data_IF_620764056409
#
_entry.id   IF_620764056409
#
_cell.length_a   1.000
_cell.length_b   1.000
_cell.length_c   1.000
_cell.angle_alpha   90.00
_cell.angle_beta   90.00
_cell.angle_gamma   90.00
#
_symmetry.space_group_name_H-M   'P 1'
#
loop_
_entity.id
_entity.type
_entity.pdbx_description
1 polymer ?
#
# COMPACT_ATOMS: atom_id res chain seq x y z
N UNK A 1 2.62 -8.58 10.96
CA UNK A 1 2.65 -7.32 9.97
C UNK A 1 2.38 -8.08 8.89
N UNK A 2 1.69 -8.07 7.69
CA UNK A 2 1.56 -8.57 6.20
C UNK A 2 2.73 -8.38 6.03
N UNK A 3 2.65 -9.73 4.65
CA UNK A 3 3.80 -9.30 3.54
C UNK A 3 3.11 -8.41 2.21
N UNK A 4 3.55 -7.05 1.29
CA UNK A 4 3.43 -6.56 0.68
C UNK A 4 2.23 -7.70 -0.74
N UNK A 5 1.52 -7.17 -1.15
CA UNK A 5 0.85 -7.87 -1.67
C UNK A 5 1.02 -7.44 -3.19
N UNK A 6 2.02 -6.68 -3.51
CA UNK A 6 2.55 -7.15 -4.74
C UNK A 6 3.17 -8.12 -5.25
N UNK A 7 3.14 -8.79 -6.46
CA UNK A 7 4.07 -9.70 -6.75
C UNK A 7 5.29 -9.62 -6.71
N UNK A 8 6.34 -10.68 -6.36
CA UNK A 8 7.25 -10.59 -5.78
C UNK A 8 8.52 -9.41 -5.47
N UNK A 9 7.65 -9.55 -3.85
CA UNK A 9 7.26 -8.06 -3.19
C UNK A 9 7.80 -8.74 -1.73
N UNK A 10 8.79 -8.86 -1.08
CA UNK A 10 8.98 -9.01 0.42
C UNK A 10 8.83 -8.40 1.19
N UNK A 11 8.96 -6.98 1.07
CA UNK A 11 9.09 -6.08 1.99
C UNK A 11 7.50 -6.03 2.88
N UNK A 12 7.32 -5.45 4.08
CA UNK A 12 6.33 -5.61 5.17
C UNK A 12 5.49 -4.40 4.23
N UNK A 13 4.28 -4.94 4.50
CA UNK A 13 3.08 -4.25 4.00
C UNK A 13 2.76 -2.72 5.17
N UNK A 14 2.88 -1.78 5.02
CA UNK A 14 2.53 -0.25 5.28
C UNK A 14 1.73 0.65 5.39
N UNK A 15 0.54 0.17 4.23
CA UNK A 15 -0.28 1.14 3.31
C UNK A 15 -1.26 -0.08 3.03
N UNK A 16 -2.54 0.39 3.19
CA UNK A 16 -3.65 0.17 2.70
C UNK A 16 -4.31 1.33 1.52
N UNK A 17 -4.40 -0.19 0.26
CA UNK A 17 -4.44 0.93 -0.62
C UNK A 17 -6.38 0.80 -1.41
N UNK A 18 -7.35 1.09 -1.12
CA UNK A 18 -8.55 1.53 -1.45
C UNK A 18 -8.94 1.52 -2.82
N UNK A 19 -9.28 0.32 -3.69
CA UNK A 19 -9.57 0.49 -4.60
C UNK A 19 -11.11 0.71 -4.96
N UNK A 20 -11.74 1.67 -6.04
CA UNK A 20 -13.06 1.71 -6.27
C UNK A 20 -13.46 -0.10 -6.91
N UNK A 21 -12.83 -0.52 -7.90
CA UNK A 21 -13.64 -1.26 -8.78
C UNK A 21 -13.13 -2.53 -8.20
N UNK A 22 -11.94 -2.96 -7.03
CA UNK A 22 -11.43 -4.20 -6.45
C UNK A 22 -11.43 -4.07 -5.11
N UNK A 23 -10.74 -4.99 -4.69
CA UNK A 23 -10.82 -5.44 -2.89
C UNK A 23 -9.43 -4.61 -2.48
N UNK A 24 -10.31 -4.20 -1.33
CA UNK A 24 -8.59 -3.26 -0.72
C UNK A 24 -6.94 -4.44 -0.67
N UNK A 25 -6.22 -3.57 -0.94
CA UNK A 25 -4.56 -4.37 -0.92
C UNK A 25 -3.74 -3.53 0.10
N UNK A 26 -3.16 -4.25 0.54
CA UNK A 26 -1.97 -4.04 1.64
C UNK A 26 -0.57 -3.93 0.87
N UNK A 27 0.17 -3.00 0.88
CA UNK A 27 1.16 -3.06 0.02
C UNK A 27 2.15 -1.91 1.15
N UNK A 28 3.83 -2.29 0.42
CA UNK A 28 5.01 -1.83 0.94
C UNK A 28 4.39 -0.18 0.39
N UNK A 29 5.38 0.98 1.25
CA UNK A 29 5.34 2.26 0.95
C UNK A 29 5.94 2.88 -0.21
N UNK A 30 6.70 1.53 -0.56
CA UNK A 30 7.16 1.98 -2.21
C UNK A 30 6.31 2.05 -3.19
N UNK A 31 5.74 0.49 -3.40
CA UNK A 31 4.56 0.40 -4.26
C UNK A 31 3.23 1.64 -4.05
N UNK A 32 2.89 1.85 -2.87
CA UNK A 32 2.03 2.31 -2.46
C UNK A 32 2.46 3.36 -3.24
N UNK A 33 3.40 4.46 -3.38
CA UNK A 33 3.63 5.81 -3.51
C UNK A 33 3.31 5.72 -5.27
N UNK A 34 4.15 4.50 -6.13
CA UNK A 34 4.07 4.37 -7.56
C UNK A 34 2.14 4.09 -7.83
N UNK A 35 1.73 2.98 -7.24
CA UNK A 35 0.21 3.17 -7.65
C UNK A 35 -1.12 3.85 -7.50
N UNK A 36 -0.87 4.70 -6.55
CA UNK A 36 -1.67 6.13 -6.52
C UNK A 36 -1.87 7.26 -7.44
N UNK A 37 -0.41 7.17 -7.87
CA UNK A 37 0.24 7.82 -8.95
C UNK A 37 -0.49 7.48 -10.08
N UNK A 38 -0.46 6.20 -10.57
CA UNK A 38 -0.48 5.60 -11.86
C UNK A 38 -2.37 4.85 -11.60
N UNK A 39 -2.94 4.56 -10.49
CA UNK A 39 -4.06 3.72 -10.46
C UNK A 39 -5.20 5.03 -10.24
N UNK A 40 -5.31 6.23 -9.32
CA UNK A 40 -5.84 6.53 -9.21
C UNK A 40 -6.67 6.24 -8.11
N UNK A 41 -5.91 5.41 -7.49
CA UNK A 41 -6.40 4.63 -6.07
C UNK A 41 -6.14 5.69 -4.24
N UNK A 42 -7.00 5.40 -4.05
CA UNK A 42 -6.60 6.30 -2.52
C UNK A 42 -5.74 5.53 -1.20
N UNK A 43 -4.51 5.94 -0.55
CA UNK A 43 -3.67 5.24 0.13
C UNK A 43 -4.00 5.74 1.56
N UNK A 44 -3.94 4.44 2.52
CA UNK A 44 -4.20 5.34 3.89
C UNK A 44 -3.04 4.38 4.68
N UNK A 45 -2.12 4.96 5.61
CA UNK A 45 -1.48 3.98 6.12
C UNK A 45 -2.12 2.90 7.04
N UNK A 46 -0.86 2.27 7.43
CA UNK A 46 -1.30 0.89 8.13
C UNK A 46 -0.91 1.35 9.56
N UNK A 47 -2.13 1.22 11.08
CA UNK A 47 -1.23 1.81 12.14
C UNK A 47 0.09 1.20 12.95
N UNK A 48 0.68 2.08 12.79
CA UNK A 48 2.33 2.13 13.18
C UNK A 48 3.13 2.34 12.25
N UNK A 49 2.53 2.59 10.53
CA UNK A 49 3.54 3.15 9.79
C UNK A 49 3.54 4.36 8.71
N UNK A 50 2.10 5.23 10.26
CA UNK A 50 2.23 6.35 9.99
C UNK A 50 3.41 7.39 9.44
N UNK A 51 4.65 7.43 10.53
CA UNK A 51 5.94 7.82 10.41
C UNK A 51 6.48 7.62 8.67
N UNK A 52 6.39 6.49 8.20
CA UNK A 52 7.03 5.90 6.92
C UNK A 52 5.98 6.60 5.77
N UNK A 53 5.02 6.84 5.83
CA UNK A 53 4.51 7.76 4.96
C UNK A 53 4.20 8.70 5.11
N UNK A 54 5.12 9.69 4.77
CA UNK A 54 5.56 11.16 4.97
C UNK A 54 5.89 11.41 3.64
#
# INVERSE_FOLDING_TARGET
MTTCAEAECEEPAAVRLHVPWDANREVCTAHARALVQQEGVVAEPLEGAVEEWR
#
